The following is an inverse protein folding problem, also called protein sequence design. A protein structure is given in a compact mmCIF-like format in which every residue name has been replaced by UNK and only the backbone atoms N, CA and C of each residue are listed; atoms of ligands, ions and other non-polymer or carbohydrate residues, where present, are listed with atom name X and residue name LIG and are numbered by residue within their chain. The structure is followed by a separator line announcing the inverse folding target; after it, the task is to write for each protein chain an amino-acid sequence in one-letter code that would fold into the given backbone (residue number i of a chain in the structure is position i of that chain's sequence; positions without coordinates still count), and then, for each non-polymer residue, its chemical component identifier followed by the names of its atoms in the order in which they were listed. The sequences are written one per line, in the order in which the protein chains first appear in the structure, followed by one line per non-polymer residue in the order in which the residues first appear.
data_IF_756857429182
#
_entry.id   IF_756857429182
#
_cell.length_a   1.000
_cell.length_b   1.000
_cell.length_c   1.000
_cell.angle_alpha   90.00
_cell.angle_beta   90.00
_cell.angle_gamma   90.00
#
_symmetry.space_group_name_H-M   'P 1'
#
loop_
_entity.id
_entity.type
_entity.pdbx_description
1 polymer ?
#
# COMPACT_ATOMS: atom_id res chain seq x y z
N UNK A 1 -55.22 10.24 26.59
CA UNK A 1 -53.75 10.02 26.73
C UNK A 1 -52.97 11.39 26.23
N UNK A 2 -52.16 11.73 26.86
CA UNK A 2 -51.58 12.62 26.92
C UNK A 2 -49.99 12.25 26.41
N UNK A 3 -49.18 11.79 24.75
CA UNK A 3 -48.24 11.60 24.45
C UNK A 3 -46.90 12.42 24.68
N UNK A 4 -45.79 12.69 25.91
CA UNK A 4 -44.83 13.57 25.29
C UNK A 4 -43.67 13.36 24.91
N UNK A 5 -43.54 13.92 23.74
CA UNK A 5 -42.29 13.77 23.08
C UNK A 5 -41.12 14.48 23.55
N UNK A 6 -40.36 13.47 24.28
CA UNK A 6 -38.86 14.04 24.43
C UNK A 6 -37.48 14.63 22.96
N UNK A 7 -37.23 15.49 23.33
CA UNK A 7 -36.73 16.85 22.42
C UNK A 7 -35.23 16.09 23.00
N UNK A 8 -34.45 15.50 22.36
CA UNK A 8 -32.80 14.78 22.23
C UNK A 8 -32.27 16.38 21.54
N UNK A 9 -31.80 17.37 22.62
CA UNK A 9 -30.53 18.67 22.35
C UNK A 9 -29.54 17.68 22.07
N UNK A 10 -28.89 17.62 20.33
CA UNK A 10 -27.57 16.74 20.82
C UNK A 10 -26.42 18.27 20.58
N UNK A 11 -25.63 18.46 21.13
CA UNK A 11 -24.67 19.76 21.92
C UNK A 11 -23.41 18.59 20.67
N UNK A 12 -23.56 19.70 19.62
CA UNK A 12 -22.01 19.63 18.54
C UNK A 12 -21.05 20.21 19.28
N UNK A 13 -20.23 19.55 19.87
CA UNK A 13 -18.50 20.69 20.18
C UNK A 13 -18.09 20.61 18.81
N UNK A 14 -17.64 22.05 18.81
CA UNK A 14 -17.01 22.41 17.50
C UNK A 14 -15.64 21.14 17.57
N UNK A 15 -14.73 20.30 16.69
CA UNK A 15 -13.51 19.81 16.98
C UNK A 15 -12.31 20.86 17.19
N UNK A 16 -12.27 22.08 17.01
CA UNK A 16 -11.19 23.41 16.73
C UNK A 16 -11.25 23.32 18.24
N UNK A 17 -12.13 22.85 19.47
CA UNK A 17 -11.64 23.09 21.01
C UNK A 17 -10.68 22.58 21.34
N UNK A 18 -10.32 21.72 21.07
CA UNK A 18 -9.18 20.73 21.67
C UNK A 18 -7.85 20.68 20.70
N UNK A 19 -7.20 21.39 19.57
CA UNK A 19 -6.03 21.39 19.30
C UNK A 19 -6.16 23.26 18.95
N UNK A 20 -4.60 23.57 19.82
CA UNK A 20 -4.02 24.81 20.01
C UNK A 20 -2.94 24.57 19.16
N UNK A 21 -3.09 25.23 18.34
CA UNK A 21 -1.44 25.19 17.22
C UNK A 21 -0.25 26.18 17.60
N UNK A 22 -0.66 26.88 18.26
CA UNK A 22 0.73 27.75 18.90
C UNK A 22 1.32 27.47 20.15
N UNK A 23 0.82 26.03 20.76
CA UNK A 23 1.41 24.83 22.03
C UNK A 23 2.36 24.56 21.42
N UNK A 24 3.73 25.10 22.32
CA UNK A 24 4.62 24.57 22.48
C UNK A 24 5.08 23.07 22.65
N UNK A 25 5.65 22.03 22.39
CA UNK A 25 5.78 20.53 22.29
C UNK A 25 5.84 20.30 24.09
N UNK A 26 5.23 19.76 24.58
CA UNK A 26 4.96 18.97 25.40
C UNK A 26 6.48 17.98 25.61
N UNK A 27 7.52 18.62 26.54
CA UNK A 27 9.01 17.78 26.57
C UNK A 27 7.91 16.35 27.68
N UNK A 28 8.63 15.73 27.29
CA UNK A 28 8.15 14.59 28.44
C UNK A 28 9.44 14.91 29.60
N UNK A 29 9.23 15.40 30.12
CA UNK A 29 10.26 14.80 31.27
C UNK A 29 9.76 13.87 32.42
N UNK A 30 11.12 12.77 32.31
CA UNK A 30 11.34 11.79 32.77
C UNK A 30 11.27 12.63 34.54
N UNK A 31 9.99 12.18 35.27
CA UNK A 31 10.19 12.20 36.09
C UNK A 31 11.00 11.37 37.11
N UNK A 32 12.00 11.49 37.39
CA UNK A 32 12.93 10.61 38.41
C UNK A 32 12.72 10.15 39.94
N UNK A 33 11.87 9.24 39.83
CA UNK A 33 11.11 8.92 41.13
C UNK A 33 12.27 8.70 41.99
N UNK A 34 12.61 9.75 43.17
CA UNK A 34 13.57 9.19 44.20
C UNK A 34 12.71 8.69 45.16
N UNK A 35 12.97 7.22 46.02
CA UNK A 35 13.13 6.80 46.38
C UNK A 35 13.57 7.57 48.24
N UNK A 36 13.06 8.51 48.76
CA UNK A 36 13.67 8.28 50.43
C UNK A 36 12.89 6.96 50.94
N UNK A 37 14.56 6.28 51.41
CA UNK A 37 14.48 5.65 52.49
C UNK A 37 14.80 6.03 53.57
N UNK A 38 13.60 5.96 54.53
CA UNK A 38 13.54 6.08 56.07
C UNK A 38 14.56 4.58 56.50
N UNK A 39 15.62 5.38 57.10
CA UNK A 39 16.46 4.68 58.35
C UNK A 39 15.37 3.85 59.17
N UNK A 40 15.44 2.52 59.64
CA UNK A 40 15.36 2.24 60.67
C UNK A 40 15.53 0.55 61.41
N UNK A 41 16.97 0.94 62.34
CA UNK A 41 17.83 0.25 62.44
C UNK A 41 17.36 -1.11 62.59
N UNK A 42 18.87 -2.10 62.43
CA UNK A 42 18.97 -3.01 63.42
C UNK A 42 18.84 -4.60 62.72
N UNK A 43 19.30 -5.19 61.94
CA UNK A 43 19.67 -6.85 61.77
C UNK A 43 21.11 -6.89 61.20
N UNK A 44 21.89 -8.08 61.41
CA UNK A 44 23.17 -8.31 60.53
C UNK A 44 23.16 -8.37 59.12
N UNK A 45 24.08 -8.24 58.35
CA UNK A 45 24.78 -7.79 57.46
C UNK A 45 24.64 -9.70 56.52
N UNK A 46 23.99 -9.87 55.96
CA UNK A 46 24.57 -11.05 55.29
C UNK A 46 26.03 -11.35 54.03
N UNK A 47 26.78 -11.68 54.58
CA UNK A 47 28.00 -11.88 53.86
C UNK A 47 27.93 -11.76 52.68
N UNK A 48 28.59 -10.64 51.95
CA UNK A 48 28.74 -10.30 50.45
C UNK A 48 29.47 -11.28 49.69
N UNK A 49 28.59 -12.76 49.05
CA UNK A 49 29.30 -13.59 48.36
C UNK A 49 29.55 -13.51 46.88
N UNK A 50 31.32 -12.84 46.54
CA UNK A 50 31.71 -12.25 45.80
C UNK A 50 31.37 -13.61 44.82
N UNK A 51 31.15 -13.67 44.31
CA UNK A 51 31.03 -15.17 43.08
C UNK A 51 32.36 -14.22 42.19
N UNK A 52 33.23 -14.94 42.04
CA UNK A 52 34.54 -14.29 41.27
C UNK A 52 33.82 -15.58 39.92
N UNK A 53 33.41 -15.37 39.19
CA UNK A 53 33.09 -15.64 37.84
C UNK A 53 34.76 -15.32 37.10
N UNK A 54 34.99 -16.87 36.71
CA UNK A 54 36.20 -17.06 36.27
C UNK A 54 35.61 -16.77 35.00
N UNK A 55 36.21 -15.79 33.80
CA UNK A 55 35.74 -15.72 32.79
C UNK A 55 36.84 -16.58 31.96
N UNK A 56 36.35 -17.62 31.58
CA UNK A 56 36.68 -18.96 30.76
C UNK A 56 36.79 -18.58 29.25
N UNK A 57 37.96 -18.65 29.21
CA UNK A 57 38.26 -18.04 27.35
C UNK A 57 37.53 -18.27 26.26
N UNK A 58 36.67 -19.22 26.68
CA UNK A 58 35.29 -19.82 25.86
C UNK A 58 34.64 -19.26 25.67
N UNK A 59 34.22 -18.19 26.28
CA UNK A 59 32.79 -17.12 26.51
C UNK A 59 33.28 -16.08 25.31
N UNK A 60 34.55 -15.69 25.18
CA UNK A 60 35.22 -14.78 24.03
C UNK A 60 35.56 -15.16 23.14
N UNK A 61 35.65 -16.40 22.58
CA UNK A 61 34.77 -17.27 21.27
C UNK A 61 33.70 -17.47 20.94
N UNK A 62 32.63 -17.43 21.80
CA UNK A 62 31.86 -17.52 21.22
C UNK A 62 31.13 -15.96 20.95
N UNK A 63 31.73 -14.69 21.50
CA UNK A 63 31.32 -14.11 21.08
C UNK A 63 31.69 -13.10 20.02
N UNK A 64 32.51 -13.79 19.53
CA UNK A 64 33.32 -13.59 18.31
C UNK A 64 32.49 -13.80 16.79
N UNK A 65 31.65 -15.17 17.18
CA UNK A 65 30.95 -15.61 16.45
C UNK A 65 29.76 -15.31 16.33
N UNK A 66 29.17 -13.96 17.13
CA UNK A 66 28.12 -13.61 16.30
C UNK A 66 28.07 -12.38 15.72
N UNK A 67 29.62 -11.54 15.76
CA UNK A 67 29.66 -10.53 14.96
C UNK A 67 29.67 -10.67 13.06
N UNK A 68 29.32 -11.99 12.42
CA UNK A 68 28.96 -12.21 11.33
C UNK A 68 27.42 -12.88 11.07
N UNK A 69 26.34 -12.03 12.10
CA UNK A 69 24.90 -12.03 12.30
C UNK A 69 24.63 -11.50 11.78
N UNK A 70 24.68 -10.63 10.06
CA UNK A 70 23.81 -9.54 9.55
C UNK A 70 22.56 -9.48 9.71
N UNK A 71 21.69 -8.91 10.54
CA UNK A 71 20.52 -8.49 10.55
C UNK A 71 19.79 -8.21 9.64
N UNK A 72 19.70 -8.52 8.43
CA UNK A 72 18.62 -7.75 7.30
C UNK A 72 17.86 -7.46 7.84
N UNK A 73 17.34 -6.27 7.40
CA UNK A 73 15.98 -5.56 7.61
C UNK A 73 14.53 -5.88 6.65
N UNK A 74 13.35 -6.03 7.25
CA UNK A 74 12.46 -6.44 6.57
C UNK A 74 12.31 -5.43 4.97
N UNK A 75 12.60 -4.60 5.37
CA UNK A 75 12.66 -3.41 4.12
C UNK A 75 14.11 -3.92 3.19
N UNK A 76 14.89 -4.17 3.52
CA UNK A 76 15.80 -4.40 2.65
C UNK A 76 15.73 -6.23 2.31
N UNK A 77 15.16 -7.11 3.08
CA UNK A 77 14.40 -8.42 2.22
C UNK A 77 13.59 -8.13 1.02
N UNK A 78 13.17 -7.33 1.37
CA UNK A 78 11.32 -7.03 0.04
C UNK A 78 11.99 -6.42 -1.05
N UNK A 79 13.16 -5.61 -0.65
CA UNK A 79 13.93 -5.28 -1.64
C UNK A 79 14.59 -6.16 -2.73
N UNK A 80 15.26 -6.98 -2.22
CA UNK A 80 15.72 -8.22 -2.40
C UNK A 80 15.05 -9.18 -3.21
N UNK A 81 13.66 -9.22 -2.82
CA UNK A 81 12.44 -10.34 -3.14
C UNK A 81 11.63 -9.87 -4.43
N UNK A 82 12.02 -8.68 -4.45
CA UNK A 82 11.00 -7.33 -5.59
C UNK A 82 11.62 -6.66 -6.09
N UNK A 83 12.90 -5.89 -5.42
CA UNK A 83 13.54 -4.82 -5.88
C UNK A 83 14.04 -5.14 -7.32
N UNK A 84 14.16 -6.73 -7.48
CA UNK A 84 15.27 -6.86 -8.90
C UNK A 84 14.41 -7.72 -9.94
N UNK A 85 12.55 -7.71 -9.63
CA UNK A 85 12.19 -7.94 -10.98
C UNK A 85 12.49 -7.28 -12.22
N UNK A 86 13.35 -7.72 -12.93
CA UNK A 86 12.87 -7.62 -14.60
C UNK A 86 11.62 -7.78 -15.23
N UNK A 87 10.71 -6.10 -15.35
CA UNK A 87 9.49 -6.49 -15.75
C UNK A 87 9.85 -5.94 -17.42
N UNK A 88 10.11 -7.15 -17.93
CA UNK A 88 10.21 -6.81 -19.50
C UNK A 88 9.01 -7.84 -20.07
N UNK A 89 9.02 -7.39 -20.96
CA UNK A 89 7.35 -7.34 -21.86
C UNK A 89 7.50 -7.19 -23.51
N UNK A 90 6.65 -7.90 -24.39
CA UNK A 90 6.66 -7.44 -25.64
C UNK A 90 4.83 -7.79 -25.75
N UNK A 91 4.35 -6.82 -26.36
CA UNK A 91 2.90 -6.86 -27.15
C UNK A 91 2.66 -6.01 -28.60
N UNK A 92 1.81 -6.78 -28.97
CA UNK A 92 1.14 -6.50 -30.34
C UNK A 92 0.10 -5.87 -30.51
N UNK A 93 -0.06 -5.37 -29.30
CA UNK A 93 -1.49 -4.52 -29.38
C UNK A 93 -2.66 -5.16 -29.92
N UNK A 94 -2.92 -6.17 -30.02
CA UNK A 94 -3.54 -6.78 -30.60
C UNK A 94 -4.45 -8.41 -30.42
N UNK A 95 -5.19 -8.82 -30.68
CA UNK A 95 -5.84 -10.19 -29.98
C UNK A 95 -7.22 -9.63 -28.89
N UNK A 96 -7.53 -10.65 -28.27
CA UNK A 96 -8.63 -10.44 -27.79
C UNK A 96 -8.66 -10.35 -26.13
N UNK A 97 -7.22 -10.42 -25.76
CA UNK A 97 -6.77 -9.54 -24.50
C UNK A 97 -5.71 -9.11 -24.95
N UNK A 98 -5.41 -7.95 -24.53
CA UNK A 98 -4.32 -6.89 -24.50
C UNK A 98 -3.77 -6.05 -23.49
N UNK A 99 -2.36 -5.60 -23.25
CA UNK A 99 -2.06 -4.92 -22.13
C UNK A 99 -2.51 -3.34 -22.44
N UNK A 100 -2.63 -2.95 -21.40
CA UNK A 100 -3.13 -1.40 -21.00
C UNK A 100 -2.65 -0.49 -22.76
N UNK A 101 -1.67 -0.58 -22.84
CA UNK A 101 -0.97 0.08 -23.57
C UNK A 101 -0.82 -0.61 -25.18
N UNK A 102 -0.47 -0.27 -26.30
CA UNK A 102 -0.44 -0.89 -27.54
C UNK A 102 1.65 -1.26 -27.50
N UNK A 103 1.78 -1.07 -26.66
CA UNK A 103 3.75 -1.36 -26.53
C UNK A 103 3.85 -0.99 -25.40
N UNK A 104 5.12 -1.60 -25.17
CA UNK A 104 5.79 -2.07 -24.00
C UNK A 104 6.13 -0.87 -23.30
N UNK A 105 5.86 -0.84 -21.97
CA UNK A 105 5.55 0.54 -21.11
C UNK A 105 6.62 0.35 -19.90
N UNK A 106 7.34 0.53 -19.10
CA UNK A 106 8.52 1.08 -18.04
C UNK A 106 7.17 -0.09 -16.99
N UNK A 107 7.79 -0.21 -16.24
CA UNK A 107 7.03 -0.64 -14.74
C UNK A 107 7.95 -0.48 -13.56
N UNK A 108 7.05 0.65 -12.68
CA UNK A 108 7.95 0.63 -11.83
C UNK A 108 7.62 0.44 -10.28
N UNK A 109 6.56 -0.64 -10.61
CA UNK A 109 5.84 -1.60 -9.16
C UNK A 109 4.75 -2.82 -9.54
N UNK A 110 5.67 -3.73 -9.40
CA UNK A 110 4.83 -4.99 -9.33
C UNK A 110 4.09 -5.38 -8.14
N UNK A 111 3.33 -6.39 -8.41
CA UNK A 111 2.41 -7.07 -7.23
C UNK A 111 2.95 -7.78 -6.80
N UNK A 112 2.18 -7.47 -4.92
CA UNK A 112 2.85 -8.25 -3.75
C UNK A 112 2.87 -7.15 -2.48
N UNK A 113 4.29 -7.60 -1.94
CA UNK A 113 4.98 -6.61 -0.70
C UNK A 113 6.02 -5.88 -0.85
N UNK A 114 5.95 -4.79 -0.49
CA UNK A 114 6.76 -3.39 -0.97
C UNK A 114 7.26 -2.92 -0.05
N UNK A 115 8.22 -1.92 0.22
CA UNK A 115 8.40 -0.67 0.71
C UNK A 115 6.99 0.48 0.52
N UNK A 116 6.13 0.88 1.14
CA UNK A 116 5.12 1.74 1.49
C UNK A 116 6.02 2.79 0.24
N UNK A 117 5.77 3.37 -0.51
CA UNK A 117 6.16 4.38 -1.42
C UNK A 117 5.93 5.51 -0.71
N UNK A 118 4.99 5.73 -0.30
CA UNK A 118 4.79 7.25 0.68
C UNK A 118 4.36 7.28 2.07
N UNK A 119 3.96 8.09 2.38
CA UNK A 119 2.75 7.97 4.05
C UNK A 119 1.85 7.71 4.01
N UNK A 120 1.33 6.60 4.57
CA UNK A 120 -0.11 6.50 4.38
C UNK A 120 -0.65 5.29 2.54
N UNK A 121 0.39 5.28 1.74
CA UNK A 121 0.89 4.44 0.95
C UNK A 121 0.65 2.90 1.41
N UNK A 122 -0.14 1.70 0.64
CA UNK A 122 -0.15 0.30 1.47
C UNK A 122 1.53 -0.15 0.84
N UNK A 123 1.55 -1.39 1.97
CA UNK A 123 3.25 -1.94 1.98
C UNK A 123 2.65 -3.16 0.90
N UNK A 124 1.58 -3.42 0.52
CA UNK A 124 0.58 -4.90 0.05
C UNK A 124 0.31 -3.87 -1.37
N UNK A 125 0.66 -4.05 -2.73
CA UNK A 125 0.49 -3.35 -3.92
C UNK A 125 -0.58 -4.41 -4.42
N UNK A 126 -1.53 -4.07 -4.96
CA UNK A 126 -2.99 -4.66 -5.22
C UNK A 126 -2.76 -5.17 -6.90
N UNK A 127 -1.74 -4.44 -7.10
CA UNK A 127 -1.70 -4.27 -8.91
C UNK A 127 -0.19 -4.06 -9.86
N UNK A 128 -0.18 -3.47 -10.60
CA UNK A 128 0.80 -3.20 -11.41
C UNK A 128 1.00 -1.70 -11.89
N UNK A 129 2.06 -0.97 -11.31
CA UNK A 129 2.19 0.48 -11.75
C UNK A 129 3.05 0.46 -12.80
N UNK A 130 2.42 1.30 -14.10
CA UNK A 130 2.46 1.71 -15.41
C UNK A 130 2.86 2.65 -15.67
N UNK A 131 4.25 2.98 -15.86
CA UNK A 131 4.46 4.52 -16.28
C UNK A 131 4.89 5.16 -17.93
N UNK A 132 4.12 5.13 -18.70
CA UNK A 132 4.46 5.83 -19.91
C UNK A 132 3.88 7.68 -19.90
N UNK A 133 4.35 7.95 -19.04
CA UNK A 133 4.40 9.47 -18.91
C UNK A 133 2.51 10.04 -19.16
N UNK A 134 2.40 10.72 -17.85
CA UNK A 134 1.60 11.49 -18.05
C UNK A 134 0.29 11.91 -19.44
N UNK A 135 -0.74 11.38 -19.30
CA UNK A 135 -1.53 11.98 -20.69
C UNK A 135 -1.47 10.69 -21.50
N UNK A 136 -0.49 9.69 -21.13
CA UNK A 136 -0.40 9.01 -22.54
C UNK A 136 -2.03 7.98 -22.13
N UNK A 137 -2.65 7.99 -22.96
CA UNK A 137 -4.07 7.00 -23.70
C UNK A 137 -4.13 5.55 -22.90
N UNK A 138 -4.64 5.28 -22.39
CA UNK A 138 -5.14 3.77 -21.67
C UNK A 138 -6.45 3.47 -22.33
N UNK A 139 -5.73 2.00 -22.58
CA UNK A 139 -7.28 1.23 -23.04
C UNK A 139 -7.62 0.18 -22.38
N UNK A 140 -8.74 -0.55 -22.91
CA UNK A 140 -9.38 -1.61 -22.55
C UNK A 140 -9.02 -2.81 -22.89
N UNK A 141 -8.79 -4.06 -21.97
CA UNK A 141 -7.56 -4.84 -21.73
C UNK A 141 -8.25 -5.85 -22.87
N UNK A 142 -10.03 -5.79 -22.88
CA UNK A 142 -10.68 -6.41 -23.41
C UNK A 142 -12.41 -6.11 -23.41
N UNK A 143 -13.03 -7.11 -24.04
CA UNK A 143 -14.21 -6.46 -24.83
C UNK A 143 -14.88 -7.12 -22.97
N UNK A 144 -15.67 -6.32 -22.75
CA UNK A 144 -16.40 -6.09 -21.27
C UNK A 144 -17.64 -4.93 -20.87
N UNK A 145 -17.90 -4.84 -19.84
CA UNK A 145 -18.91 -3.85 -19.32
C UNK A 145 -18.49 -3.23 -18.26
N UNK A 146 -18.52 -1.82 -17.80
CA UNK A 146 -18.45 -0.55 -17.40
C UNK A 146 -18.97 -0.68 -16.04
N UNK A 147 -17.93 -1.67 -15.06
CA UNK A 147 -19.13 -1.54 -13.76
C UNK A 147 -18.63 -0.10 -12.88
N UNK A 148 -18.07 0.94 -13.11
CA UNK A 148 -17.58 2.21 -12.15
C UNK A 148 -16.69 2.97 -13.37
N UNK A 149 -17.15 3.84 -13.28
CA UNK A 149 -15.89 5.71 -14.01
C UNK A 149 -16.61 6.65 -13.51
N UNK A 150 -15.36 6.67 -12.07
CA UNK A 150 -15.92 8.04 -10.80
C UNK A 150 -14.72 8.41 -10.78
N UNK A 151 -15.16 9.32 -9.74
CA UNK A 151 -13.57 9.99 -9.01
C UNK A 151 -13.42 9.38 -7.58
N UNK A 152 -13.22 8.02 -6.96
CA UNK A 152 -13.06 8.36 -5.42
C UNK A 152 -11.70 8.23 -4.71
N UNK A 153 -11.60 8.33 -3.29
CA UNK A 153 -11.01 8.18 -2.26
C UNK A 153 -8.85 7.86 -3.02
N UNK A 154 -8.42 6.47 -2.42
CA UNK A 154 -7.30 6.42 -2.85
C UNK A 154 -6.66 6.25 -4.66
N UNK A 155 -8.28 5.69 -5.21
CA UNK A 155 -7.94 5.47 -6.46
C UNK A 155 -7.98 6.81 -7.61
N UNK A 156 -8.13 7.42 -6.98
CA UNK A 156 -8.66 9.29 -7.80
C UNK A 156 -9.96 8.35 -9.04
N UNK A 157 -9.38 9.54 -10.11
CA UNK A 157 -10.25 9.53 -11.32
C UNK A 157 -9.83 7.26 -11.58
N UNK A 158 -11.03 6.81 -12.05
CA UNK A 158 -10.76 5.17 -11.80
C UNK A 158 -11.67 4.89 -12.57
N UNK A 159 -11.95 3.88 -13.26
CA UNK A 159 -12.77 2.92 -13.98
C UNK A 159 -12.57 0.93 -13.75
N UNK A 160 -13.90 0.47 -13.30
CA UNK A 160 -13.59 -0.86 -13.22
C UNK A 160 -14.06 -1.30 -14.62
N UNK A 161 -14.29 -2.43 -14.66
CA UNK A 161 -14.42 -3.11 -16.64
C UNK A 161 -14.44 -5.02 -16.43
N UNK A 162 -16.06 -5.11 -16.11
CA UNK A 162 -15.90 -6.55 -16.50
C UNK A 162 -15.91 -7.14 -17.21
N UNK A 163 -15.01 -8.29 -17.25
CA UNK A 163 -14.39 -9.26 -18.36
C UNK A 163 -15.38 -10.58 -18.69
N UNK A 164 -15.29 -11.03 -19.86
CA UNK A 164 -15.45 -12.76 -19.12
C UNK A 164 -14.63 -13.35 -20.28
N UNK A 165 -13.47 -13.78 -19.47
CA UNK A 165 -11.86 -14.43 -20.57
C UNK A 165 -12.00 -16.02 -20.51
N UNK A 166 -12.16 -16.56 -20.82
CA UNK A 166 -12.03 -18.24 -21.11
C UNK A 166 -13.26 -18.77 -19.89
N UNK A 167 -14.22 -18.17 -20.09
CA UNK A 167 -15.19 -18.39 -19.17
C UNK A 167 -14.98 -17.76 -17.63
N UNK A 168 -14.52 -17.20 -17.64
CA UNK A 168 -14.28 -16.59 -15.83
C UNK A 168 -14.65 -15.13 -15.95
N UNK A 169 -15.00 -14.93 -14.66
CA UNK A 169 -15.14 -13.24 -14.74
C UNK A 169 -14.12 -12.96 -14.50
N UNK A 170 -13.65 -11.89 -14.97
CA UNK A 170 -11.91 -11.27 -14.21
C UNK A 170 -12.78 -9.55 -14.54
N UNK A 171 -11.91 -8.89 -13.51
CA UNK A 171 -12.26 -7.39 -13.56
C UNK A 171 -11.01 -6.67 -13.61
N UNK A 172 -10.91 -5.80 -14.85
CA UNK A 172 -9.56 -5.01 -14.55
C UNK A 172 -10.13 -3.48 -14.10
N UNK A 173 -8.92 -2.91 -13.20
CA UNK A 173 -9.08 -1.38 -12.37
C UNK A 173 -8.05 -0.73 -13.30
N UNK A 174 -8.49 0.61 -13.36
CA UNK A 174 -7.62 1.86 -14.00
C UNK A 174 -7.72 2.37 -13.41
N UNK A 175 -6.46 3.03 -12.52
CA UNK A 175 -6.69 4.04 -10.95
C UNK A 175 -5.52 5.21 -11.72
N UNK A 176 -5.67 6.69 -10.95
CA UNK A 176 -4.93 7.64 -10.93
C UNK A 176 -5.01 8.13 -12.32
N UNK A 177 -6.42 7.83 -13.32
CA UNK A 177 -6.38 8.73 -14.14
C UNK A 177 -6.37 10.43 -14.32
N UNK A 178 -6.21 11.02 -15.38
CA UNK A 178 -6.46 12.24 -15.24
C UNK A 178 -7.80 12.46 -15.19
N UNK A 179 -8.19 13.38 -14.14
CA UNK A 179 -9.45 13.91 -14.03
C UNK A 179 -10.48 14.25 -15.11
N UNK A 180 -11.51 13.53 -15.33
CA UNK A 180 -12.34 13.75 -16.66
C UNK A 180 -11.84 13.69 -17.84
N UNK A 181 -11.00 12.89 -17.69
CA UNK A 181 -10.33 11.78 -19.11
C UNK A 181 -10.95 10.92 -19.59
N UNK A 182 -11.88 10.12 -18.68
CA UNK A 182 -12.48 8.72 -18.99
C UNK A 182 -14.06 9.29 -19.77
N UNK A 183 -14.04 8.99 -21.21
CA UNK A 183 -15.30 8.77 -21.82
C UNK A 183 -16.30 7.99 -21.32
N UNK A 184 -15.77 7.23 -20.28
CA UNK A 184 -17.02 5.28 -20.07
C UNK A 184 -18.26 5.91 -19.08
N UNK A 185 -19.32 5.18 -19.34
CA UNK A 185 -20.52 5.50 -18.69
C UNK A 185 -20.72 4.37 -17.91
N UNK A 186 -20.65 3.73 -16.73
CA UNK A 186 -21.33 2.77 -16.38
C UNK A 186 -22.46 1.72 -16.73
N UNK A 187 -22.09 0.72 -17.29
CA UNK A 187 -22.83 -0.17 -17.64
C UNK A 187 -22.95 -0.33 -19.63
N UNK A 188 -21.81 0.64 -20.22
CA UNK A 188 -21.59 0.68 -21.01
C UNK A 188 -20.66 -0.37 -21.34
N UNK A 189 -20.86 -1.00 -22.37
CA UNK A 189 -20.11 -2.35 -23.43
C UNK A 189 -18.80 -1.68 -23.99
N UNK A 190 -18.06 -1.99 -23.74
CA UNK A 190 -16.41 -1.41 -24.25
C UNK A 190 -15.88 -2.88 -25.27
N UNK A 191 -15.02 -2.58 -25.99
CA UNK A 191 -14.47 -3.51 -26.68
C UNK A 191 -13.00 -3.64 -26.70
N UNK A 192 -12.62 -4.13 -26.30
CA UNK A 192 -10.59 -4.72 -26.37
C UNK A 192 -9.94 -3.58 -27.14
N UNK A 193 -9.57 -2.84 -26.79
CA UNK A 193 -8.62 -1.39 -27.02
C UNK A 193 -9.53 0.10 -27.15
N UNK A 194 -10.82 -0.03 -26.15
CA UNK A 194 -11.27 0.72 -26.53
C UNK A 194 -10.51 2.10 -25.29
N UNK A 195 -10.79 3.21 -25.73
CA UNK A 195 -10.01 4.15 -25.28
C UNK A 195 -11.54 4.11 -23.49
N UNK A 196 -10.11 4.01 -22.12
CA UNK A 196 -10.38 4.10 -20.77
C UNK A 196 -10.42 5.54 -20.37
N UNK A 197 -8.81 6.17 -20.82
CA UNK A 197 -8.92 7.85 -20.08
C UNK A 197 -7.57 7.96 -20.69
N UNK A 198 -7.21 8.56 -19.95
CA UNK A 198 -5.13 8.65 -19.73
C UNK A 198 -4.60 8.71 -18.45
N UNK A 199 -3.56 8.67 -18.25
CA UNK A 199 -2.63 8.87 -17.43
C UNK A 199 -2.38 9.59 -16.92
N UNK A 200 -2.55 9.54 -15.67
CA UNK A 200 -2.27 11.10 -14.34
C UNK A 200 -1.69 10.62 -13.12
N UNK A 201 -2.48 11.47 -11.77
CA UNK A 201 -1.81 11.59 -10.73
C UNK A 201 -2.95 11.68 -10.13
N UNK A 202 -4.14 11.51 -9.88
CA UNK A 202 -4.93 11.92 -9.61
C UNK A 202 -5.26 10.65 -7.97
N UNK A 203 -5.89 11.16 -7.22
CA UNK A 203 -6.18 10.37 -5.49
C UNK A 203 -4.91 9.79 -5.13
N UNK A 204 -4.49 8.98 -4.26
CA UNK A 204 -3.29 8.64 -3.55
C UNK A 204 -2.24 8.12 -4.36
N UNK A 205 -1.45 9.14 -5.21
CA UNK A 205 -0.58 8.92 -5.96
C UNK A 205 0.63 9.80 -5.64
N UNK A 206 2.20 8.90 -6.27
CA UNK A 206 3.42 9.64 -6.05
C UNK A 206 3.69 10.20 -7.33
N UNK A 207 3.00 10.46 -8.14
CA UNK A 207 3.62 11.06 -9.78
C UNK A 207 2.91 10.40 -11.22
N UNK A 208 2.83 10.62 -12.30
CA UNK A 208 1.91 10.13 -13.35
C UNK A 208 2.33 8.72 -13.60
N UNK A 209 1.41 7.66 -13.00
CA UNK A 209 1.38 6.12 -13.87
C UNK A 209 0.18 6.11 -13.73
N UNK A 210 -0.26 4.58 -14.45
CA UNK A 210 -1.58 3.99 -14.22
C UNK A 210 -1.29 2.82 -13.27
N UNK A 211 -2.63 2.98 -12.45
CA UNK A 211 -2.23 1.40 -11.23
C UNK A 211 -3.45 0.60 -12.14
N UNK A 212 -3.22 -0.64 -12.36
CA UNK A 212 -3.67 -1.44 -12.92
C UNK A 212 -3.99 -2.75 -11.94
N UNK A 213 -5.13 -3.13 -11.82
CA UNK A 213 -5.73 -4.22 -11.65
C UNK A 213 -6.14 -5.22 -11.82
N UNK A 214 -5.74 -6.57 -11.35
CA UNK A 214 -6.97 -7.86 -12.42
C UNK A 214 -7.25 -8.24 -10.88
N UNK A 215 -8.75 -8.63 -11.13
CA UNK A 215 -9.24 -9.31 -9.85
C UNK A 215 -10.29 -10.20 -10.61
N UNK A 216 -10.11 -11.42 -9.73
CA UNK A 216 -11.03 -12.85 -10.29
C UNK A 216 -11.83 -13.27 -8.98
N UNK A 217 -13.02 -13.15 -9.41
CA UNK A 217 -13.97 -13.33 -7.93
C UNK A 217 -13.62 -12.67 -7.01
N UNK A 218 -12.98 -10.96 -7.64
CA UNK A 218 -13.07 -9.78 -6.61
C UNK A 218 -11.89 -9.88 -5.70
N UNK A 219 -10.91 -10.83 -6.13
CA UNK A 219 -9.64 -11.38 -5.49
C UNK A 219 -8.59 -10.38 -6.50
N UNK A 220 -7.50 -9.52 -5.45
CA UNK A 220 -6.45 -9.16 -6.34
C UNK A 220 -4.99 -10.32 -6.89
N UNK A 221 -5.14 -10.14 -8.34
CA UNK A 221 -4.08 -11.52 -8.44
C UNK A 221 -2.79 -10.48 -8.97
N UNK A 222 -2.05 -11.14 -9.54
CA UNK A 222 -0.71 -10.37 -10.20
C UNK A 222 -1.05 -10.52 -11.69
N UNK A 223 -1.46 -8.62 -12.06
CA UNK A 223 -1.35 -8.54 -13.60
C UNK A 223 -0.44 -8.44 -14.38
N UNK A 224 0.66 -9.00 -14.02
CA UNK A 224 2.01 -8.49 -15.21
C UNK A 224 1.75 -10.61 -15.11
N UNK A 225 1.82 -11.58 -14.54
CA UNK A 225 1.70 -12.58 -14.45
C UNK A 225 0.80 -13.26 -15.45
N UNK A 226 0.01 -12.46 -15.09
CA UNK A 226 -1.75 -12.98 -15.65
C UNK A 226 -1.36 -12.59 -16.95
N UNK A 227 -1.03 -11.01 -17.71
CA UNK A 227 -0.86 -10.47 -18.54
C UNK A 227 -0.05 -11.35 -19.59
N UNK A 228 1.11 -11.97 -19.47
CA UNK A 228 2.28 -12.58 -19.94
C UNK A 228 1.41 -13.78 -20.41
N UNK A 229 0.79 -14.23 -19.64
CA UNK A 229 -0.09 -15.83 -20.10
C UNK A 229 -1.25 -15.35 -21.00
N UNK A 230 -1.99 -14.17 -20.96
CA UNK A 230 -3.20 -14.41 -21.79
C UNK A 230 -3.09 -13.23 -22.91
N UNK A 231 -2.58 -12.07 -22.66
CA UNK A 231 -2.46 -11.05 -23.72
C UNK A 231 -1.60 -11.55 -24.86
N UNK A 232 -1.40 -10.42 -26.10
CA UNK A 232 -0.97 -10.20 -27.41
C UNK A 232 -0.07 -9.20 -27.44
#
# INVERSE_FOLDING_TARGET
MLAAASLLVGTSVPANALFDPDAPPASMALSSVSLTAAASSDEAAPEEQVLEAEASEDLAATAASRDEWSVTSYAELLRLKYGNRDFSYSTTGTGAVRWPFPYAVPISSGFGERVAPCRGCSSYHQGLDLNPGAGTPIFAIADGVVLQAEYSGGFGQHALIQHTINGQRVVSVYAHMTGGSSPLVVGEVVEAGDLVGTVGSSGMSTGAHLHFELRIDDIPIDPYDWLIANAS
#
